data_IF_822168313749
#
_entry.id   IF_822168313749
#
_cell.length_a   1.000
_cell.length_b   1.000
_cell.length_c   1.000
_cell.angle_alpha   90.00
_cell.angle_beta   90.00
_cell.angle_gamma   90.00
#
_symmetry.space_group_name_H-M   'P 1'
#
loop_
_entity.id
_entity.type
_entity.pdbx_description
1 polymer ?
#
# COMPACT_ATOMS: atom_id res chain seq x y z
N UNK A 1 -29.53 0.41 -50.23
CA UNK A 1 -29.48 1.50 -48.88
C UNK A 1 -29.28 1.06 -47.54
N UNK A 2 -28.83 0.38 -46.68
CA UNK A 2 -28.56 0.09 -45.67
C UNK A 2 -27.06 0.87 -44.72
N UNK A 3 -26.93 1.73 -44.08
CA UNK A 3 -26.19 2.34 -43.16
C UNK A 3 -26.44 2.67 -41.52
N UNK A 4 -25.58 2.15 -40.99
CA UNK A 4 -24.98 2.47 -39.53
C UNK A 4 -25.91 1.57 -38.48
N UNK A 5 -26.26 1.26 -38.04
CA UNK A 5 -25.78 0.55 -35.85
C UNK A 5 -25.30 0.17 -35.71
N UNK A 6 -24.02 0.42 -35.59
CA UNK A 6 -22.70 -0.46 -34.72
C UNK A 6 -22.16 0.15 -33.88
N UNK A 7 -21.94 1.85 -33.85
CA UNK A 7 -21.18 2.50 -33.58
C UNK A 7 -21.69 3.26 -31.90
N UNK A 8 -22.34 2.42 -31.32
CA UNK A 8 -22.88 2.82 -30.07
C UNK A 8 -22.27 2.20 -28.73
N UNK A 9 -21.62 0.58 -29.16
CA UNK A 9 -21.71 -0.05 -27.95
C UNK A 9 -20.14 -0.16 -27.36
N UNK A 10 -19.48 0.53 -28.13
CA UNK A 10 -17.79 0.35 -28.20
C UNK A 10 -17.49 1.58 -26.91
N UNK A 11 -18.20 2.69 -26.99
CA UNK A 11 -18.09 3.96 -26.60
C UNK A 11 -18.28 3.29 -24.62
N UNK A 12 -19.15 2.64 -24.75
CA UNK A 12 -19.63 2.92 -23.24
C UNK A 12 -18.55 1.72 -22.45
N UNK A 13 -17.78 0.39 -22.86
CA UNK A 13 -17.29 -0.51 -22.76
C UNK A 13 -15.77 -0.04 -22.03
N UNK A 14 -14.98 1.16 -22.90
CA UNK A 14 -14.02 1.50 -22.64
C UNK A 14 -14.14 2.71 -21.59
N UNK A 15 -15.23 3.88 -21.73
CA UNK A 15 -15.84 4.70 -20.54
C UNK A 15 -15.66 3.83 -18.99
N UNK A 16 -16.74 2.46 -19.13
CA UNK A 16 -17.10 2.18 -17.80
C UNK A 16 -15.37 1.21 -17.36
N UNK A 17 -14.34 0.88 -18.24
CA UNK A 17 -13.13 0.57 -17.59
C UNK A 17 -12.31 2.23 -17.48
N UNK A 18 -12.22 3.24 -18.33
CA UNK A 18 -11.65 4.24 -17.44
C UNK A 18 -12.36 4.89 -16.35
N UNK A 19 -13.02 4.86 -15.89
CA UNK A 19 -13.53 4.92 -14.68
C UNK A 19 -13.28 4.49 -13.27
N UNK A 20 -12.91 3.10 -13.69
CA UNK A 20 -12.30 1.51 -12.99
C UNK A 20 -11.25 2.31 -12.59
N UNK A 21 -10.28 2.41 -13.35
CA UNK A 21 -8.70 2.97 -13.01
C UNK A 21 -9.23 4.52 -12.14
N UNK A 22 -9.82 5.24 -12.88
CA UNK A 22 -9.73 6.34 -12.19
C UNK A 22 -10.14 6.29 -10.35
N UNK A 23 -11.15 5.70 -9.78
CA UNK A 23 -12.12 5.25 -8.98
C UNK A 23 -10.73 4.44 -7.88
N UNK A 24 -10.00 3.73 -8.77
CA UNK A 24 -8.72 2.58 -8.00
C UNK A 24 -7.51 3.59 -8.03
N UNK A 25 -7.42 5.12 -8.63
CA UNK A 25 -6.43 6.18 -8.30
C UNK A 25 -6.61 6.90 -7.19
N UNK A 26 -7.74 7.19 -6.95
CA UNK A 26 -8.93 7.66 -5.81
C UNK A 26 -8.76 7.75 -4.51
N UNK A 27 -8.95 6.12 -4.73
CA UNK A 27 -9.16 5.01 -3.79
C UNK A 27 -7.55 5.17 -3.00
N UNK A 28 -6.33 4.92 -4.03
CA UNK A 28 -5.12 4.92 -3.50
C UNK A 28 -4.24 5.91 -3.28
N UNK A 29 -4.37 7.48 -3.99
CA UNK A 29 -3.88 8.26 -3.54
C UNK A 29 -4.08 9.16 -2.21
N UNK A 30 -4.90 8.56 -1.23
CA UNK A 30 -5.19 9.01 0.37
C UNK A 30 -4.51 8.04 0.79
N UNK A 31 -4.00 6.96 0.39
CA UNK A 31 -3.08 5.55 1.31
C UNK A 31 -1.60 6.96 0.85
N UNK A 32 -0.80 6.52 -0.49
CA UNK A 32 0.21 7.16 -0.89
C UNK A 32 0.02 8.47 0.32
N UNK A 33 -0.34 9.56 -0.11
CA UNK A 33 0.09 10.78 1.12
C UNK A 33 -0.01 10.58 2.40
N UNK A 34 -0.61 9.42 3.17
CA UNK A 34 -0.28 9.43 4.23
C UNK A 34 0.78 8.60 4.49
N UNK A 35 2.12 7.53 3.33
CA UNK A 35 2.97 7.36 3.51
C UNK A 35 3.99 8.26 3.48
N UNK A 36 3.94 8.84 2.29
CA UNK A 36 4.80 9.84 1.82
C UNK A 36 5.06 10.99 3.19
N UNK A 37 3.66 11.71 3.65
CA UNK A 37 3.89 12.35 5.19
C UNK A 37 4.69 11.72 6.05
N UNK A 38 4.32 10.58 5.97
CA UNK A 38 4.66 9.70 7.31
C UNK A 38 6.56 9.04 7.01
N UNK A 39 6.85 8.81 5.68
CA UNK A 39 8.16 8.93 5.63
C UNK A 39 9.33 9.75 6.19
N UNK A 40 9.10 10.95 6.91
CA UNK A 40 10.28 11.35 7.37
C UNK A 40 11.49 12.05 6.05
N UNK A 41 11.31 11.63 5.08
CA UNK A 41 11.90 11.96 3.48
C UNK A 41 12.42 13.62 4.00
N UNK A 42 13.54 13.82 4.16
CA UNK A 42 13.87 15.66 4.07
C UNK A 42 13.92 15.97 2.78
N UNK A 43 14.51 15.44 1.70
CA UNK A 43 14.16 15.70 -0.13
C UNK A 43 12.52 15.98 -0.20
N UNK A 44 11.83 15.39 0.12
CA UNK A 44 10.27 15.11 0.20
C UNK A 44 9.42 16.47 0.71
N UNK A 45 10.27 17.30 1.26
CA UNK A 45 9.69 18.31 1.82
C UNK A 45 9.10 19.74 1.22
N UNK A 46 7.93 19.63 1.18
CA UNK A 46 7.02 21.19 -0.23
C UNK A 46 6.44 20.19 -1.14
N UNK A 47 7.20 19.07 -1.33
CA UNK A 47 6.93 17.82 -2.43
C UNK A 47 6.22 16.95 -2.08
N UNK A 48 5.34 16.91 -1.01
CA UNK A 48 4.73 15.61 -0.78
C UNK A 48 3.77 14.49 -1.38
N UNK A 49 2.88 16.08 -2.10
CA UNK A 49 1.53 15.41 -2.76
C UNK A 49 1.90 15.61 -4.20
N UNK A 50 3.10 15.78 -5.35
CA UNK A 50 3.45 15.15 -6.02
C UNK A 50 3.96 13.83 -6.38
N UNK A 51 4.86 13.91 -5.00
CA UNK A 51 5.19 12.16 -4.91
C UNK A 51 4.23 11.50 -4.28
N UNK A 52 3.07 11.60 -3.71
CA UNK A 52 2.14 10.73 -3.24
C UNK A 52 1.29 10.52 -4.85
N UNK A 53 1.29 12.06 -5.79
CA UNK A 53 0.49 11.46 -6.97
C UNK A 53 1.42 10.20 -7.47
N UNK A 54 3.05 10.85 -7.84
CA UNK A 54 3.41 10.11 -8.99
C UNK A 54 3.44 8.17 -8.33
N UNK A 55 3.38 7.89 -6.89
CA UNK A 55 3.34 6.97 -6.58
C UNK A 55 1.80 6.44 -6.91
N UNK A 56 1.13 6.91 -6.87
CA UNK A 56 -0.45 6.55 -7.02
C UNK A 56 -0.79 6.40 -8.30
N UNK A 57 -0.35 6.97 -9.50
CA UNK A 57 -0.36 6.76 -10.92
C UNK A 57 0.41 5.62 -11.52
N UNK A 58 1.74 5.80 -11.00
CA UNK A 58 2.54 4.50 -11.59
C UNK A 58 1.89 3.27 -11.11
N UNK A 59 1.50 3.59 -10.13
CA UNK A 59 1.06 2.09 -9.08
C UNK A 59 -0.39 1.48 -10.26
N UNK A 60 -1.33 2.16 -10.34
CA UNK A 60 -2.70 2.42 -10.73
C UNK A 60 -1.73 1.99 -12.90
N UNK A 61 -1.00 2.35 -13.29
CA UNK A 61 -0.21 2.00 -14.29
C UNK A 61 0.21 0.73 -14.65
N UNK A 62 1.15 0.53 -13.64
CA UNK A 62 1.38 -1.05 -13.56
C UNK A 62 0.45 -2.15 -13.28
N UNK A 63 -0.40 -1.50 -12.17
CA UNK A 63 -1.99 -2.47 -12.08
C UNK A 63 -2.56 -3.14 -13.80
N UNK A 64 -2.89 -1.61 -14.18
CA UNK A 64 -3.55 -1.54 -15.63
C UNK A 64 -2.29 -3.07 -16.61
N UNK A 65 -1.48 -2.64 -16.81
CA UNK A 65 -0.16 -3.60 -17.22
C UNK A 65 -0.53 -4.81 -17.38
N UNK A 66 -0.45 -5.06 -15.74
CA UNK A 66 -0.88 -6.53 -15.50
C UNK A 66 -2.18 -7.11 -15.64
N UNK A 67 -2.95 -6.02 -15.80
CA UNK A 67 -4.03 -6.30 -15.72
C UNK A 67 -4.55 -7.02 -17.39
N UNK A 68 -3.73 -6.23 -18.49
CA UNK A 68 -3.87 -6.76 -19.70
C UNK A 68 -2.75 -7.66 -19.80
N UNK A 69 -1.54 -8.36 -19.68
CA UNK A 69 -0.78 -9.18 -19.30
C UNK A 69 -1.76 -10.89 -18.88
N UNK A 70 -2.67 -10.86 -18.08
CA UNK A 70 -3.26 -11.33 -17.42
C UNK A 70 -4.53 -11.86 -18.31
N UNK A 71 -5.53 -10.73 -19.13
CA UNK A 71 -6.30 -10.59 -20.06
C UNK A 71 -5.80 -12.15 -20.90
N UNK A 72 -4.37 -11.10 -21.57
CA UNK A 72 -3.90 -12.15 -22.64
C UNK A 72 -3.04 -13.40 -22.00
N UNK A 73 -3.82 -13.85 -21.11
CA UNK A 73 -3.30 -15.40 -20.34
C UNK A 73 -1.72 -15.57 -19.95
N UNK A 74 -0.86 -14.05 -20.40
CA UNK A 74 0.35 -14.63 -19.34
C UNK A 74 1.21 -14.81 -18.50
N UNK A 75 -0.01 -13.54 -17.21
CA UNK A 75 -0.06 -14.08 -15.84
C UNK A 75 -1.39 -14.42 -15.31
N UNK A 76 -0.96 -15.19 -14.18
CA UNK A 76 -2.08 -15.26 -13.26
C UNK A 76 -3.47 -14.39 -13.01
N UNK A 77 -4.34 -14.88 -13.29
CA UNK A 77 -6.04 -14.16 -12.91
C UNK A 77 -5.39 -12.98 -11.80
N UNK A 78 -5.99 -11.78 -12.16
CA UNK A 78 -6.13 -10.79 -10.74
C UNK A 78 -7.33 -11.05 -9.55
N UNK A 79 -7.24 -11.53 -8.52
CA UNK A 79 -7.89 -11.13 -8.04
C UNK A 79 -8.43 -10.33 -6.98
N UNK A 80 -8.20 -9.25 -6.77
CA UNK A 80 -8.33 -7.53 -6.46
C UNK A 80 -7.21 -6.81 -7.24
N UNK A 81 -7.99 -5.99 -8.04
CA UNK A 81 -7.06 -4.49 -8.74
C UNK A 81 -6.80 -3.78 -7.73
N UNK A 82 -7.43 -3.55 -5.87
CA UNK A 82 -7.35 -2.60 -5.07
C UNK A 82 -6.24 -3.73 -4.57
N UNK A 83 -6.36 -4.61 -4.12
CA UNK A 83 -4.96 -5.23 -3.61
C UNK A 83 -3.75 -5.46 -4.30
N UNK A 84 -3.68 -5.39 -5.18
CA UNK A 84 -2.66 -5.78 -6.45
C UNK A 84 -1.94 -4.07 -6.31
N UNK A 85 -2.73 -3.10 -6.60
CA UNK A 85 -2.77 -1.86 -6.98
C UNK A 85 -1.49 -1.59 -5.59
N UNK A 86 -2.42 -1.50 -4.65
CA UNK A 86 -1.25 -1.27 -3.07
C UNK A 86 0.00 -2.18 -2.70
N UNK A 87 -0.22 -3.10 -3.27
CA UNK A 87 0.73 -3.83 -3.17
C UNK A 87 2.34 -3.30 -4.08
N UNK A 88 1.41 -3.00 -5.24
CA UNK A 88 2.69 -2.10 -6.32
C UNK A 88 3.14 -1.11 -5.73
N UNK A 89 1.85 0.04 -5.43
CA UNK A 89 2.29 1.25 -4.79
C UNK A 89 3.51 1.14 -3.51
N UNK A 90 3.42 0.03 -2.52
CA UNK A 90 3.88 0.33 -1.62
C UNK A 90 5.53 -0.23 -2.16
N UNK A 91 5.64 -1.17 -2.81
CA UNK A 91 7.07 -1.38 -3.12
C UNK A 91 7.36 -0.21 -4.21
N UNK A 92 6.70 0.38 -4.38
CA UNK A 92 7.44 1.48 -5.42
C UNK A 92 7.97 2.69 -4.43
N UNK A 93 6.66 3.04 -3.32
CA UNK A 93 7.45 3.97 -2.33
C UNK A 93 8.29 3.94 -1.62
N UNK A 94 8.27 1.97 -1.09
CA UNK A 94 9.72 1.93 -0.73
C UNK A 94 11.23 2.13 -1.61
N UNK A 95 10.88 1.70 -2.21
CA UNK A 95 12.32 1.74 -3.65
C UNK A 95 12.56 3.37 -4.12
N UNK A 96 11.40 4.10 -3.60
CA UNK A 96 11.76 5.15 -4.21
C UNK A 96 12.06 6.05 -2.59
N UNK A 97 11.90 5.66 -1.58
CA UNK A 97 12.52 6.03 -0.52
C UNK A 97 14.13 5.52 0.01
N UNK A 98 13.87 4.42 -0.70
CA UNK A 98 15.45 3.83 -0.34
C UNK A 98 16.44 4.85 -1.22
N UNK A 99 15.80 5.04 -2.80
CA UNK A 99 16.91 5.74 -3.22
C UNK A 99 16.88 7.07 -2.90
N UNK A 100 15.81 8.00 -2.37
CA UNK A 100 16.13 9.58 -1.97
C UNK A 100 17.36 9.25 -0.27
N UNK A 101 16.84 8.08 0.52
CA UNK A 101 17.73 8.00 1.55
C UNK A 101 19.39 7.81 1.15
N UNK A 102 19.59 7.29 -0.02
CA UNK A 102 21.05 6.79 0.13
C UNK A 102 21.76 7.52 -1.14
N UNK A 103 20.61 9.20 -1.32
CA UNK A 103 21.35 10.56 -1.56
C UNK A 103 21.73 11.63 -0.46
N UNK A 104 21.21 10.96 0.70
CA UNK A 104 21.37 11.80 1.62
C UNK A 104 22.54 11.49 2.25
N UNK A 105 22.92 10.15 2.34
CA UNK A 105 24.19 9.37 3.35
C UNK A 105 25.42 9.69 2.58
N UNK A 106 25.64 10.20 1.21
CA UNK A 106 26.26 10.37 0.09
C UNK A 106 27.43 11.44 0.15
N UNK A 107 27.13 12.59 1.17
CA UNK A 107 27.78 13.85 1.59
C UNK A 107 28.31 14.06 2.68
N UNK A 108 29.05 12.50 3.28
CA UNK A 108 30.17 12.40 4.49
C UNK A 108 31.15 11.51 4.49
N UNK A 109 31.24 10.92 3.36
CA UNK A 109 32.93 10.63 3.39
C UNK A 109 33.28 10.95 1.81
N UNK A 110 33.72 12.09 2.36
CA UNK A 110 34.90 12.44 1.14
C UNK A 110 35.85 11.93 2.15
N UNK A 111 36.47 10.73 1.90
CA UNK A 111 37.73 10.12 1.77
C UNK A 111 37.15 8.67 1.11
N UNK A 112 37.89 8.34 -0.15
CA UNK A 112 38.79 7.63 -0.66
C UNK A 112 38.35 7.35 -1.96
N UNK A 113 39.37 8.16 -2.76
CA UNK A 113 39.42 7.97 -4.16
C UNK A 113 39.78 6.40 -4.82
N UNK A 114 39.52 6.00 -5.89
CA UNK A 114 40.04 5.26 -6.88
C UNK A 114 38.80 4.74 -7.61
N UNK A 115 38.96 5.92 -8.93
CA UNK A 115 38.28 5.51 -10.13
C UNK A 115 39.00 4.04 -10.76
N UNK A 116 38.21 3.59 -11.96
CA UNK A 116 38.44 2.67 -12.82
C UNK A 116 37.20 2.73 -13.71
N UNK A 117 36.50 2.90 -14.86
CA UNK A 117 35.54 3.25 -16.09
C UNK A 117 35.18 1.82 -16.27
N UNK A 118 33.81 1.76 -17.10
CA UNK A 118 33.03 0.81 -17.06
C UNK A 118 31.69 0.28 -17.06
N UNK A 119 31.21 1.00 -18.31
CA UNK A 119 29.85 0.54 -18.35
C UNK A 119 29.52 -0.94 -18.12
N UNK A 120 28.39 -1.40 -16.74
CA UNK A 120 27.76 -2.39 -16.36
C UNK A 120 26.67 -2.26 -16.22
N UNK A 121 25.84 -2.49 -16.82
CA UNK A 121 24.00 -2.81 -16.39
C UNK A 121 24.25 -2.59 -14.79
N UNK A 122 23.29 -1.41 -14.10
CA UNK A 122 22.97 -2.41 -13.24
C UNK A 122 21.96 -3.33 -12.59
N UNK A 123 22.59 -4.10 -13.17
CA UNK A 123 21.37 -5.62 -12.61
C UNK A 123 21.52 -5.13 -11.07
N UNK A 124 20.31 -5.04 -10.90
CA UNK A 124 19.92 -4.47 -9.47
C UNK A 124 20.40 -6.27 -8.80
N UNK A 125 21.37 -5.77 -8.12
CA UNK A 125 21.70 -6.88 -7.20
C UNK A 125 20.77 -6.37 -5.61
N UNK A 126 19.90 -6.65 -5.86
CA UNK A 126 19.03 -6.23 -3.95
C UNK A 126 19.93 -7.47 -3.25
N UNK A 127 20.70 -6.30 -2.52
CA UNK A 127 20.88 -6.67 -1.28
C UNK A 127 20.24 -7.75 -0.21
N UNK A 128 20.48 -9.22 -0.54
CA UNK A 128 19.96 -10.26 0.20
C UNK A 128 20.13 -10.04 1.91
N UNK A 129 20.78 -9.68 2.42
CA UNK A 129 20.77 -9.03 3.58
C UNK A 129 20.20 -8.29 4.30
N UNK A 130 19.86 -7.33 3.47
CA UNK A 130 19.19 -6.18 3.96
C UNK A 130 18.18 -6.52 3.36
N UNK A 131 17.28 -7.13 2.01
CA UNK A 131 16.15 -7.83 2.65
C UNK A 131 16.06 -8.73 3.99
N UNK A 132 16.54 -9.26 3.85
CA UNK A 132 16.55 -10.55 5.34
C UNK A 132 16.27 -9.63 6.84
N UNK A 133 17.28 -8.24 7.04
CA UNK A 133 16.92 -7.40 7.89
C UNK A 133 15.84 -6.63 8.17
N UNK A 134 15.23 -6.13 6.81
CA UNK A 134 14.17 -5.25 6.55
C UNK A 134 12.88 -6.20 6.79
N UNK A 135 12.78 -7.80 7.20
CA UNK A 135 12.20 -8.87 6.90
C UNK A 135 11.71 -9.00 8.49
N UNK A 136 13.18 -9.53 8.93
CA UNK A 136 13.03 -9.36 10.37
C UNK A 136 12.40 -8.31 10.77
N UNK A 137 12.85 -7.19 10.69
CA UNK A 137 11.98 -6.28 11.17
C UNK A 137 11.03 -5.71 10.92
N UNK A 138 10.30 -6.32 10.52
CA UNK A 138 8.92 -6.35 9.77
C UNK A 138 7.97 -6.92 10.65
N UNK A 139 8.51 -7.96 10.26
CA UNK A 139 7.92 -8.90 11.57
C UNK A 139 7.89 -8.53 13.08
N UNK A 140 9.14 -7.84 13.51
CA UNK A 140 8.91 -7.87 15.28
C UNK A 140 8.20 -6.62 15.05
N UNK A 141 8.08 -5.87 14.29
CA UNK A 141 6.65 -4.64 13.98
C UNK A 141 5.78 -5.18 14.21
N UNK A 142 5.43 -5.84 13.32
CA UNK A 142 4.22 -6.64 13.13
C UNK A 142 3.28 -7.37 14.35
N UNK A 143 4.40 -7.87 15.32
CA UNK A 143 4.11 -8.52 16.49
C UNK A 143 3.86 -7.63 17.32
N UNK A 144 4.83 -6.93 17.43
CA UNK A 144 4.76 -5.87 18.44
C UNK A 144 3.52 -4.66 18.68
N UNK A 145 2.74 -4.31 17.24
CA UNK A 145 1.74 -3.98 16.69
C UNK A 145 0.47 -4.71 17.52
N UNK A 146 0.69 -5.96 17.13
CA UNK A 146 -0.86 -6.89 17.36
C UNK A 146 -0.81 -6.99 19.16
N UNK A 147 0.17 -7.20 19.63
CA UNK A 147 0.48 -6.84 21.01
C UNK A 147 -0.80 -5.50 21.37
N UNK A 148 -0.32 -4.53 21.37
CA UNK A 148 -0.36 -3.03 21.46
C UNK A 148 -1.72 -2.64 21.24
N UNK A 149 -2.61 -3.72 19.87
CA UNK A 149 -4.14 -3.68 19.42
C UNK A 149 -4.48 -4.20 20.12
N UNK A 150 -4.41 -5.63 20.78
CA UNK A 150 -5.35 -6.40 21.77
C UNK A 150 -5.37 -5.63 22.97
N UNK A 151 -4.85 -4.94 23.33
CA UNK A 151 -5.05 -3.80 24.54
C UNK A 151 -5.46 -2.61 24.47
N UNK A 152 -6.08 -2.47 23.26
CA UNK A 152 -7.10 -1.10 23.22
C UNK A 152 -8.07 -1.23 23.56
N UNK A 153 -9.22 -0.26 24.02
CA UNK A 153 -10.29 -0.34 24.13
C UNK A 153 -10.96 -1.16 23.13
N UNK A 154 -12.50 -1.60 23.56
CA UNK A 154 -13.00 -2.82 22.92
C UNK A 154 -13.80 -1.64 21.61
N UNK A 155 -13.86 -0.43 21.77
CA UNK A 155 -14.53 0.31 20.76
C UNK A 155 -13.59 1.17 19.36
N UNK A 156 -12.53 1.14 20.23
CA UNK A 156 -10.92 1.64 19.13
C UNK A 156 -10.60 0.18 18.91
N UNK A 157 -10.46 -0.75 19.44
CA UNK A 157 -10.16 -2.33 18.62
C UNK A 157 -10.68 -2.73 17.51
N UNK A 158 -12.39 -2.64 17.66
CA UNK A 158 -13.12 -3.18 17.24
C UNK A 158 -12.98 -2.26 15.60
N UNK A 159 -12.83 -1.26 15.84
CA UNK A 159 -13.40 0.03 14.39
C UNK A 159 -11.99 -0.24 13.52
N UNK A 160 -11.00 -0.26 14.13
CA UNK A 160 -9.18 -0.62 13.75
C UNK A 160 -9.50 -2.12 12.62
N UNK A 161 -10.10 -3.08 13.84
CA UNK A 161 -9.93 -4.23 13.57
C UNK A 161 -10.75 -4.61 12.37
N UNK A 162 -11.91 -4.08 12.38
CA UNK A 162 -13.05 -3.68 11.54
C UNK A 162 -12.55 -3.24 9.59
N UNK A 163 -11.96 -1.80 9.91
CA UNK A 163 -11.25 -1.43 8.61
C UNK A 163 -10.08 -2.65 8.38
N UNK A 164 -9.41 -2.96 8.97
CA UNK A 164 -8.33 -4.11 8.51
C UNK A 164 -8.67 -4.78 8.07
N UNK A 165 -9.61 -6.02 8.76
CA UNK A 165 -10.34 -6.68 7.64
C UNK A 165 -10.98 -6.53 6.77
N UNK A 166 -11.43 -5.06 6.60
CA UNK A 166 -11.99 -4.77 5.34
C UNK A 166 -11.61 -4.81 3.90
N UNK A 167 -9.94 -4.47 4.50
CA UNK A 167 -8.75 -3.94 3.71
C UNK A 167 -7.77 -5.19 3.55
N UNK A 168 -8.28 -6.20 3.85
CA UNK A 168 -7.43 -7.39 3.63
C UNK A 168 -7.86 -8.19 3.05
N UNK A 169 -7.30 -9.21 2.39
CA UNK A 169 -7.52 -10.74 1.36
C UNK A 169 -7.72 -11.71 2.52
N UNK A 170 -8.70 -12.21 3.26
CA UNK A 170 -8.64 -12.88 4.25
C UNK A 170 -8.69 -14.72 3.78
N UNK A 171 -9.30 -14.42 2.30
CA UNK A 171 -9.39 -15.80 1.76
C UNK A 171 -8.39 -16.89 1.24
N UNK A 172 -7.12 -16.36 1.18
CA UNK A 172 -6.08 -17.19 1.39
C UNK A 172 -4.99 -16.96 2.48
N UNK A 173 -3.84 -17.55 2.45
CA UNK A 173 -2.89 -17.90 3.28
C UNK A 173 -2.89 -16.48 3.86
N UNK A 174 -2.63 -17.09 5.44
CA UNK A 174 -2.97 -15.89 6.48
C UNK A 174 -1.80 -14.85 6.18
N UNK A 175 -1.50 -13.78 6.53
CA UNK A 175 -0.59 -12.72 6.63
C UNK A 175 0.24 -12.66 7.70
N UNK A 176 1.25 -12.47 7.97
CA UNK A 176 2.23 -11.80 8.90
C UNK A 176 0.93 -11.35 10.28
N UNK A 177 0.61 -10.43 9.80
CA UNK A 177 -0.37 -9.45 10.31
C UNK A 177 -1.49 -10.36 10.93
N UNK A 178 -2.07 -11.29 10.29
CA UNK A 178 -3.20 -12.16 10.79
C UNK A 178 -2.69 -12.80 11.55
N UNK A 179 -1.32 -13.82 11.48
CA UNK A 179 -0.60 -14.64 12.35
C UNK A 179 -0.84 -13.83 13.79
N UNK A 180 0.30 -12.68 13.17
CA UNK A 180 0.56 -12.05 14.86
C UNK A 180 -0.81 -11.69 15.79
N UNK A 181 -1.84 -11.46 15.18
CA UNK A 181 -3.24 -11.54 15.36
C UNK A 181 -3.92 -12.32 16.26
N UNK A 182 -3.97 -13.74 15.72
CA UNK A 182 -3.99 -14.77 16.41
C UNK A 182 -3.37 -15.24 17.41
N UNK A 183 -1.91 -14.81 17.49
CA UNK A 183 -0.85 -15.39 18.42
C UNK A 183 -1.73 -14.93 19.89
N UNK A 184 -2.28 -14.06 19.75
CA UNK A 184 -2.55 -12.30 20.67
C UNK A 184 -4.29 -12.88 21.08
N UNK A 185 -4.47 -13.79 20.58
CA UNK A 185 -5.94 -14.00 20.70
C UNK A 185 -7.20 -13.38 20.07
N UNK A 186 -6.56 -12.40 19.03
CA UNK A 186 -7.45 -11.46 17.85
C UNK A 186 -7.37 -12.27 16.87
N UNK A 187 -8.75 -12.89 15.88
CA UNK A 187 -8.85 -13.08 14.91
C UNK A 187 -9.27 -12.11 14.09
N UNK A 188 -8.66 -11.85 12.88
CA UNK A 188 -9.27 -10.82 12.43
C UNK A 188 -10.61 -10.98 11.13
N UNK A 189 -10.64 -12.37 10.80
CA UNK A 189 -12.20 -12.78 10.32
C UNK A 189 -13.23 -12.78 10.91
N UNK A 190 -13.07 -12.38 12.55
CA UNK A 190 -14.24 -12.30 13.04
C UNK A 190 -14.74 -10.36 12.81
N UNK A 191 -14.00 -9.81 12.50
CA UNK A 191 -13.99 -8.23 12.48
C UNK A 191 -14.54 -7.85 10.93
N UNK A 192 -14.76 -8.98 9.65
CA UNK A 192 -15.05 -8.63 8.63
C UNK A 192 -16.84 -8.64 8.69
N UNK A 193 -16.81 -7.00 8.55
CA UNK A 193 -18.35 -6.38 8.31
C UNK A 193 -18.52 -5.34 7.16
N UNK A 194 -19.30 -5.21 6.51
CA UNK A 194 -20.32 -4.13 5.99
C UNK A 194 -19.98 -2.94 6.68
N UNK A 195 -19.51 -2.11 5.95
CA UNK A 195 -19.01 -0.93 6.53
C UNK A 195 -21.50 -0.15 6.62
N UNK A 196 -21.32 0.69 8.03
CA UNK A 196 -23.29 0.58 7.93
C UNK A 196 -23.42 2.07 7.00
N UNK A 197 -24.32 1.75 6.45
CA UNK A 197 -24.78 3.00 5.92
C UNK A 197 -25.56 3.83 6.53
N UNK A 198 -25.88 4.15 7.86
CA UNK A 198 -26.27 5.01 8.66
C UNK A 198 -25.13 6.44 8.87
N UNK A 199 -25.11 7.10 8.43
CA UNK A 199 -24.35 8.96 8.71
C UNK A 199 -23.76 8.70 10.04
N UNK A 200 -24.58 8.65 10.81
CA UNK A 200 -24.56 8.86 12.33
C UNK A 200 -23.22 7.84 12.94
N UNK A 201 -24.04 6.37 12.52
CA UNK A 201 -22.57 5.23 12.62
C UNK A 201 -21.40 5.20 12.26
N UNK A 202 -21.83 6.10 10.84
CA UNK A 202 -20.20 5.69 10.11
C UNK A 202 -19.28 6.88 10.90
N UNK A 203 -20.59 8.26 10.92
CA UNK A 203 -19.11 9.26 11.73
C UNK A 203 -18.55 8.84 13.06
N UNK A 204 -18.78 7.96 14.03
CA UNK A 204 -18.79 7.48 15.30
C UNK A 204 -17.27 6.44 14.69
N UNK A 205 -17.52 5.43 13.98
CA UNK A 205 -16.55 4.49 13.27
C UNK A 205 -15.30 5.31 13.10
N UNK A 206 -15.43 6.42 12.18
CA UNK A 206 -14.52 6.85 11.73
C UNK A 206 -13.64 7.50 13.01
N UNK A 207 -14.39 7.76 13.86
CA UNK A 207 -13.78 8.92 15.12
C UNK A 207 -12.79 7.70 15.82
N UNK A 208 -13.61 7.06 16.05
CA UNK A 208 -13.11 5.66 16.95
C UNK A 208 -11.65 5.09 16.06
N UNK A 209 -11.98 4.88 14.56
CA UNK A 209 -10.94 4.22 14.00
C UNK A 209 -9.42 5.35 13.86
N UNK A 210 -10.44 6.78 13.56
CA UNK A 210 -8.66 7.67 13.79
C UNK A 210 -8.17 8.15 14.99
N UNK A 211 -8.57 7.52 16.04
CA UNK A 211 -8.42 7.55 17.44
C UNK A 211 -7.86 6.54 17.52
N UNK A 212 -7.69 5.39 17.72
CA UNK A 212 -7.06 3.88 16.95
C UNK A 212 -5.61 4.29 16.09
N UNK A 213 -5.73 4.63 15.15
CA UNK A 213 -4.42 4.89 14.44
C UNK A 213 -3.45 5.79 14.84
N UNK A 214 -4.17 6.90 15.22
CA UNK A 214 -3.28 7.65 16.47
C UNK A 214 -2.82 7.20 17.83
N UNK A 215 -3.46 6.40 18.51
CA UNK A 215 -3.06 5.83 19.29
C UNK A 215 -2.02 4.80 19.22
N UNK A 216 -2.30 3.70 17.83
CA UNK A 216 -0.91 2.99 17.23
C UNK A 216 0.65 3.52 17.09
N UNK A 217 0.31 5.10 15.93
CA UNK A 217 1.46 5.21 15.80
C UNK A 217 2.31 5.80 17.17
N UNK A 218 1.52 6.50 18.36
CA UNK A 218 2.51 6.82 19.57
C UNK A 218 2.68 5.66 20.07
N UNK A 219 1.77 4.56 20.09
CA UNK A 219 2.56 3.26 20.98
C UNK A 219 3.71 2.53 19.95
N UNK A 220 3.76 3.03 18.82
CA UNK A 220 4.40 2.31 17.88
C UNK A 220 6.24 2.90 17.95
N UNK A 221 5.80 3.88 17.54
CA UNK A 221 7.14 4.73 17.63
C UNK A 221 7.85 5.03 19.30
N UNK A 222 8.81 4.20 19.57
CA UNK A 222 9.94 4.08 20.72
C UNK A 222 10.97 4.10 20.16
#
# INVERSE_FOLDING_TARGET
MLADATSTHFDECDMVHGQSWFDLYIWLLPLTEIWVRDAHVSSWYGQQKEIAEDIAHEAVLRTFRYHQRACCGELPPIGSLKALSRVIARNYFRDWRKKDWCLVRSTQDDNEQHCIDGSVLSLDVVDAAQIALDHLMLDAIIVMVARVVARFPRGQKAALLTDLANMSDLDGEPTLLEQALSDVGVHLRDYRRPRSEDPTIRGRDAALRSIAYKRLRHEVIL
#
